data_IF_036589490452
#
_entry.id   IF_036589490452
#
_cell.length_a   1.000
_cell.length_b   1.000
_cell.length_c   1.000
_cell.angle_alpha   90.00
_cell.angle_beta   90.00
_cell.angle_gamma   90.00
#
_symmetry.space_group_name_H-M   'P 1'
#
loop_
_entity.id
_entity.type
_entity.pdbx_description
1 polymer ?
#
# COMPACT_ATOMS: atom_id res chain seq x y z
N UNK A 1 10.47 0.06 -30.75
CA UNK A 1 11.25 0.60 -29.98
C UNK A 1 10.38 1.94 -29.62
N UNK A 2 9.35 2.71 -30.39
CA UNK A 2 8.63 3.46 -30.25
C UNK A 2 7.43 2.94 -29.41
N UNK A 3 6.82 1.99 -29.24
CA UNK A 3 5.84 1.83 -28.50
C UNK A 3 6.25 1.67 -27.23
N UNK A 4 7.43 0.92 -26.58
CA UNK A 4 8.26 1.14 -25.39
C UNK A 4 8.35 2.30 -24.86
N UNK A 5 8.97 3.54 -25.80
CA UNK A 5 9.00 4.80 -24.99
C UNK A 5 7.89 5.80 -25.14
N UNK A 6 6.89 5.20 -25.64
CA UNK A 6 5.41 6.22 -24.96
C UNK A 6 4.59 5.23 -23.98
N UNK A 7 5.24 4.43 -23.68
CA UNK A 7 4.96 3.40 -22.63
C UNK A 7 5.73 4.20 -21.26
N UNK A 8 6.67 4.38 -21.54
CA UNK A 8 7.60 4.77 -20.72
C UNK A 8 7.16 6.17 -19.57
N UNK A 9 7.12 6.89 -21.18
CA UNK A 9 6.28 8.39 -20.79
C UNK A 9 5.29 8.32 -20.28
N UNK A 10 4.50 7.53 -20.31
CA UNK A 10 2.79 7.28 -20.01
C UNK A 10 2.95 6.93 -18.59
N UNK A 11 3.93 6.32 -17.93
CA UNK A 11 4.16 5.40 -16.87
C UNK A 11 4.52 6.50 -16.12
N UNK A 12 6.01 7.25 -16.33
CA UNK A 12 6.41 9.25 -15.97
C UNK A 12 5.02 9.72 -15.82
N UNK A 13 4.33 9.69 -16.04
CA UNK A 13 2.96 11.28 -16.47
C UNK A 13 1.99 10.95 -15.04
N UNK A 14 1.64 9.42 -15.27
CA UNK A 14 0.85 8.26 -14.35
C UNK A 14 1.37 9.07 -13.09
N UNK A 15 2.40 8.46 -12.94
CA UNK A 15 3.14 8.21 -11.39
C UNK A 15 3.57 9.81 -10.85
N UNK A 16 3.99 11.21 -11.82
CA UNK A 16 3.94 12.38 -10.90
C UNK A 16 2.59 12.46 -10.70
N UNK A 17 1.54 12.02 -11.45
CA UNK A 17 -0.25 12.52 -11.27
C UNK A 17 0.02 12.13 -9.71
N UNK A 18 -0.06 11.06 -9.70
CA UNK A 18 -0.47 10.19 -8.10
C UNK A 18 0.05 10.44 -7.50
N UNK A 19 1.56 10.75 -7.54
CA UNK A 19 2.42 11.71 -6.53
C UNK A 19 2.26 12.89 -6.33
N UNK A 20 1.43 13.39 -6.94
CA UNK A 20 1.19 14.80 -6.58
C UNK A 20 -0.08 14.87 -5.86
N UNK A 21 -0.86 13.89 -6.70
CA UNK A 21 -2.47 13.74 -6.09
C UNK A 21 -2.21 13.29 -4.35
N UNK A 22 -1.74 12.54 -4.29
CA UNK A 22 -1.62 11.47 -2.96
C UNK A 22 -0.67 11.97 -2.23
N UNK A 23 0.09 12.41 -2.50
CA UNK A 23 1.55 13.30 -1.49
C UNK A 23 0.58 14.67 -1.37
N UNK A 24 -0.21 15.70 -1.86
CA UNK A 24 -0.17 16.36 -1.70
C UNK A 24 -1.77 16.68 -0.80
N UNK A 25 -2.23 15.22 0.13
CA UNK A 25 -3.58 15.31 0.41
C UNK A 25 -2.79 14.43 1.74
N UNK A 26 -1.89 13.46 1.47
CA UNK A 26 -1.09 13.35 2.90
C UNK A 26 -0.63 14.01 3.31
N UNK A 27 0.21 15.22 2.91
CA UNK A 27 0.76 16.02 3.24
C UNK A 27 -0.05 17.37 4.27
N UNK A 28 -1.04 17.38 4.12
CA UNK A 28 -1.75 18.85 4.33
C UNK A 28 -3.01 17.60 5.30
N UNK A 29 -3.09 16.31 5.12
CA UNK A 29 -3.67 15.40 6.14
C UNK A 29 -2.36 15.84 7.51
N UNK A 30 -1.40 15.31 7.52
CA UNK A 30 -0.15 15.24 8.08
C UNK A 30 -0.11 16.61 8.74
N UNK A 31 -0.14 17.79 7.66
CA UNK A 31 -0.37 19.06 8.61
C UNK A 31 -1.62 19.89 9.11
N UNK A 32 -2.61 19.15 9.83
CA UNK A 32 -3.62 19.52 10.10
C UNK A 32 -3.44 18.54 11.35
N UNK A 33 -2.98 17.31 11.34
CA UNK A 33 -3.01 16.42 12.42
C UNK A 33 -2.41 17.41 12.99
N UNK A 34 -1.28 17.75 12.65
CA UNK A 34 0.05 17.90 13.85
C UNK A 34 -0.46 19.68 14.25
N UNK A 35 -1.29 20.08 13.71
CA UNK A 35 -2.31 21.68 14.47
C UNK A 35 -2.87 21.12 15.41
N UNK A 36 -3.58 20.01 15.47
CA UNK A 36 -4.74 20.03 16.47
C UNK A 36 -4.27 18.32 16.97
N UNK A 37 -3.63 19.95 18.47
CA UNK A 37 -3.18 18.41 19.58
C UNK A 37 -3.93 17.56 20.07
N UNK A 38 -5.33 17.58 19.74
CA UNK A 38 -6.43 17.19 20.48
C UNK A 38 -6.62 15.47 19.30
N UNK A 39 -6.68 15.74 18.09
CA UNK A 39 -6.55 14.63 17.24
C UNK A 39 -5.50 14.03 17.23
N UNK A 40 -4.14 14.79 17.74
CA UNK A 40 -2.71 13.84 17.39
C UNK A 40 -3.10 12.67 18.07
N UNK A 41 -3.66 12.36 19.42
CA UNK A 41 -3.63 11.27 20.33
C UNK A 41 -4.41 10.19 19.66
N UNK A 42 -5.45 10.82 18.85
CA UNK A 42 -6.27 9.33 18.48
C UNK A 42 -6.02 8.63 16.99
N UNK A 43 -5.68 7.93 16.93
CA UNK A 43 -5.48 7.08 15.67
C UNK A 43 -7.52 6.65 14.91
N UNK A 44 -7.59 6.82 13.72
CA UNK A 44 -8.24 6.83 13.07
C UNK A 44 -7.98 4.61 12.84
N UNK A 45 -9.14 3.87 13.48
CA UNK A 45 -8.81 2.36 12.83
C UNK A 45 -9.57 1.94 12.12
N UNK A 46 -10.24 1.00 10.65
CA UNK A 46 -10.99 0.58 10.56
C UNK A 46 -11.32 -1.09 10.32
N UNK A 47 -12.44 -1.29 11.86
CA UNK A 47 -12.64 -2.53 11.98
C UNK A 47 -13.56 -3.13 11.90
N UNK A 48 -13.42 -4.48 10.95
CA UNK A 48 -14.56 -5.43 10.29
C UNK A 48 -15.16 -5.87 11.29
N UNK A 49 -16.63 -6.22 11.23
CA UNK A 49 -17.28 -6.08 11.77
C UNK A 49 -18.63 -7.52 11.22
N UNK A 50 -19.22 -8.55 11.76
CA UNK A 50 -20.37 -9.27 11.61
C UNK A 50 -21.21 -8.82 12.48
N UNK A 51 -22.76 -8.83 12.02
CA UNK A 51 -23.57 -9.04 13.20
C UNK A 51 -23.52 -10.01 13.93
N UNK A 52 -24.18 -9.70 15.08
CA UNK A 52 -24.42 -10.74 16.20
C UNK A 52 -26.11 -11.84 15.51
N UNK A 53 -26.18 -12.91 16.02
CA UNK A 53 -27.40 -13.45 14.91
C UNK A 53 -28.26 -13.28 16.01
N UNK A 54 -28.16 -12.23 17.30
CA UNK A 54 -29.14 -11.48 17.80
C UNK A 54 -29.85 -10.20 17.56
N UNK A 55 -28.70 -9.34 16.71
CA UNK A 55 -29.34 -8.41 16.57
C UNK A 55 -30.07 -8.15 15.42
N UNK A 56 -31.30 -7.47 15.85
CA UNK A 56 -32.39 -7.01 14.80
C UNK A 56 -31.93 -5.59 14.14
N UNK A 57 -31.81 -5.41 12.90
CA UNK A 57 -31.19 -4.26 12.67
C UNK A 57 -32.47 -3.43 11.56
N UNK A 58 -32.77 -2.57 12.12
CA UNK A 58 -33.97 -1.58 11.46
C UNK A 58 -33.51 -1.40 10.43
N UNK A 59 -34.18 -1.75 9.31
CA UNK A 59 -34.09 -1.36 7.74
C UNK A 59 -33.99 -0.07 7.35
N UNK A 60 -32.96 0.33 6.51
CA UNK A 60 -32.95 1.84 5.93
C UNK A 60 -34.19 2.17 5.04
N UNK A 61 -34.94 3.69 5.18
CA UNK A 61 -35.70 3.56 3.92
C UNK A 61 -34.72 3.91 2.40
N UNK A 62 -35.26 3.45 1.60
CA UNK A 62 -34.61 3.66 0.24
C UNK A 62 -35.44 4.84 -0.62
N UNK A 63 -35.16 5.67 -0.68
CA UNK A 63 -35.79 6.97 -0.79
C UNK A 63 -36.11 7.08 -2.79
N UNK A 64 -35.42 6.02 -3.28
CA UNK A 64 -35.79 6.24 -4.32
C UNK A 64 -37.15 4.98 -5.22
N UNK A 65 -36.85 3.79 -4.21
CA UNK A 65 -38.22 2.79 -4.18
C UNK A 65 -38.91 3.04 -3.38
N UNK A 66 -38.93 3.80 -2.24
CA UNK A 66 -40.07 4.47 -1.49
C UNK A 66 -40.35 3.20 -0.41
N UNK A 67 -39.07 2.48 -0.38
CA UNK A 67 -39.08 0.92 0.86
C UNK A 67 -38.66 1.01 1.67
N UNK A 68 -38.58 0.53 2.53
CA UNK A 68 -37.23 -0.71 3.78
C UNK A 68 -36.38 -1.33 3.10
N UNK A 69 -35.37 -1.28 2.95
CA UNK A 69 -34.18 -2.10 2.41
C UNK A 69 -33.62 -3.14 3.77
N UNK A 70 -33.20 -3.96 3.97
CA UNK A 70 -32.15 -4.50 4.73
C UNK A 70 -30.64 -4.12 4.00
N UNK A 71 -29.78 -3.59 5.23
CA UNK A 71 -28.45 -3.58 5.62
C UNK A 71 -27.52 -4.35 6.09
N UNK A 72 -25.94 -4.01 5.62
CA UNK A 72 -25.46 -4.97 7.05
C UNK A 72 -24.32 -3.99 6.89
N UNK A 73 -24.07 -3.14 8.52
CA UNK A 73 -22.66 -3.05 8.74
C UNK A 73 -21.63 -4.08 8.32
N UNK A 74 -20.51 -3.70 7.92
CA UNK A 74 -19.19 -4.49 7.45
C UNK A 74 -17.86 -4.35 8.21
N UNK A 75 -18.04 -2.60 8.49
CA UNK A 75 -16.96 -2.02 8.62
C UNK A 75 -17.20 -1.15 9.78
N UNK A 76 -16.51 -0.42 10.61
CA UNK A 76 -16.46 0.71 11.78
C UNK A 76 -15.78 1.80 11.47
N UNK A 77 -15.51 2.74 11.24
CA UNK A 77 -14.41 3.37 11.63
C UNK A 77 -14.33 4.19 13.04
N UNK A 78 -13.32 3.94 13.58
CA UNK A 78 -13.30 4.38 15.03
C UNK A 78 -12.06 5.30 15.59
N UNK A 79 -12.02 6.11 16.73
CA UNK A 79 -10.74 6.73 17.24
C UNK A 79 -10.09 6.05 18.30
N UNK A 80 -9.18 5.15 18.29
CA UNK A 80 -8.59 4.49 18.98
C UNK A 80 -7.54 5.31 20.22
N UNK A 81 -7.06 5.30 21.44
CA UNK A 81 -5.88 6.31 21.79
C UNK A 81 -4.68 5.07 21.47
N UNK A 82 -3.92 5.32 20.79
CA UNK A 82 -2.30 4.52 19.97
C UNK A 82 -1.21 5.53 20.20
N UNK A 83 -1.45 6.65 20.81
CA UNK A 83 0.02 7.25 21.06
C UNK A 83 1.44 6.25 21.32
N UNK A 84 1.52 5.75 21.84
CA UNK A 84 2.68 5.10 21.97
C UNK A 84 3.05 3.99 20.83
N UNK A 85 2.24 3.07 20.07
CA UNK A 85 2.49 2.42 19.01
C UNK A 85 2.72 3.18 17.90
N UNK A 86 1.86 4.43 17.75
CA UNK A 86 1.56 5.54 16.94
C UNK A 86 3.26 6.35 16.72
N UNK A 87 4.15 6.74 17.75
CA UNK A 87 5.10 7.27 17.70
C UNK A 87 6.01 5.93 17.42
N UNK A 88 6.24 4.67 17.92
CA UNK A 88 6.97 4.35 17.99
C UNK A 88 7.22 4.02 16.63
N UNK A 89 5.64 3.58 15.92
CA UNK A 89 5.99 2.81 14.62
C UNK A 89 6.43 4.40 13.43
N UNK A 90 5.89 5.18 13.98
CA UNK A 90 6.06 6.20 12.81
C UNK A 90 8.01 6.79 12.69
N UNK A 91 8.87 5.84 13.77
CA UNK A 91 10.27 6.17 14.15
C UNK A 91 10.68 5.06 13.19
N UNK A 92 10.40 3.34 13.88
CA UNK A 92 10.64 2.29 13.21
C UNK A 92 10.11 2.15 11.73
N UNK A 93 9.73 2.75 10.73
CA UNK A 93 9.05 2.67 9.50
C UNK A 93 9.93 3.83 8.96
N UNK A 94 10.60 4.76 9.79
CA UNK A 94 11.09 5.85 8.51
C UNK A 94 11.97 5.43 7.68
N UNK A 95 13.07 4.41 8.37
CA UNK A 95 14.14 3.86 7.41
C UNK A 95 13.64 2.83 6.40
N UNK A 96 12.30 2.43 6.37
CA UNK A 96 12.05 1.35 5.50
C UNK A 96 11.68 2.68 4.48
N UNK A 97 10.79 3.35 4.94
CA UNK A 97 10.10 4.77 4.13
C UNK A 97 11.47 5.22 2.81
N UNK A 98 12.55 5.61 3.70
CA UNK A 98 13.49 6.09 2.63
C UNK A 98 13.82 5.21 1.96
N UNK A 99 14.33 3.69 1.87
CA UNK A 99 14.68 2.62 1.22
C UNK A 99 13.24 2.49 0.54
N UNK A 100 12.56 2.52 0.53
CA UNK A 100 11.52 2.68 -0.57
C UNK A 100 11.37 3.62 -1.26
N UNK A 101 11.53 4.99 -1.17
CA UNK A 101 11.71 6.03 -2.17
C UNK A 101 13.39 5.92 -2.78
N UNK A 102 14.16 4.56 -2.18
CA UNK A 102 15.15 4.61 -2.58
C UNK A 102 15.02 3.85 -4.35
N UNK A 103 14.05 2.55 -3.69
CA UNK A 103 13.80 1.70 -4.81
C UNK A 103 12.50 2.35 -5.60
N UNK A 104 11.85 3.52 -5.86
CA UNK A 104 11.32 3.91 -6.30
C UNK A 104 12.00 4.32 -7.32
N UNK A 105 13.34 5.56 -6.89
CA UNK A 105 14.36 6.07 -7.20
C UNK A 105 15.00 5.08 -8.65
N UNK A 106 15.41 3.96 -7.93
CA UNK A 106 15.65 2.98 -8.83
C UNK A 106 15.13 1.95 -10.06
N UNK A 107 13.74 2.34 -9.87
CA UNK A 107 12.09 2.27 -11.12
C UNK A 107 12.64 3.24 -11.68
N UNK A 108 12.97 4.77 -11.40
CA UNK A 108 12.90 5.56 -12.29
C UNK A 108 13.68 5.69 -13.72
N UNK A 109 14.92 4.64 -12.64
CA UNK A 109 16.21 5.01 -13.90
C UNK A 109 15.81 3.72 -14.52
N UNK A 110 15.47 2.68 -13.99
CA UNK A 110 14.77 1.57 -15.12
C UNK A 110 14.23 2.10 -16.71
N UNK A 111 12.98 2.99 -16.45
CA UNK A 111 12.35 3.63 -16.71
C UNK A 111 13.17 4.57 -17.94
N UNK A 112 13.83 5.23 -17.51
CA UNK A 112 14.66 5.75 -18.34
C UNK A 112 15.63 5.30 -19.22
N UNK A 113 16.32 4.29 -19.12
CA UNK A 113 17.23 3.16 -19.59
C UNK A 113 16.64 2.55 -20.65
N UNK A 114 15.56 2.08 -20.42
CA UNK A 114 14.99 1.68 -20.84
C UNK A 114 14.51 2.41 -22.59
N UNK A 115 13.71 3.28 -22.28
CA UNK A 115 13.49 4.31 -23.42
C UNK A 115 14.52 5.32 -23.80
N UNK A 116 15.47 4.69 -23.06
CA UNK A 116 16.91 5.24 -24.22
C UNK A 116 17.63 4.00 -25.15
N UNK A 117 16.56 2.95 -25.18
CA UNK A 117 16.77 1.70 -25.87
C UNK A 117 17.55 0.43 -25.48
N UNK A 118 17.91 0.92 -24.10
CA UNK A 118 18.78 0.22 -22.94
C UNK A 118 18.12 -0.85 -21.55
N UNK A 119 17.46 -2.21 -22.44
CA UNK A 119 16.73 -2.43 -22.28
C UNK A 119 17.36 -3.42 -20.81
N UNK A 120 18.03 -4.74 -21.83
CA UNK A 120 18.35 -5.96 -21.16
C UNK A 120 20.07 -5.45 -20.57
N UNK A 121 20.32 -5.04 -19.58
CA UNK A 121 21.51 -4.36 -18.81
C UNK A 121 21.68 -4.76 -17.37
N UNK A 122 22.58 -5.49 -17.15
CA UNK A 122 22.63 -5.64 -15.35
C UNK A 122 22.21 -4.81 -14.48
N UNK A 123 22.20 -3.74 -15.06
CA UNK A 123 22.09 -2.50 -14.08
C UNK A 123 20.10 -2.21 -13.70
N UNK A 124 19.77 -2.70 -14.71
CA UNK A 124 18.07 -2.55 -14.49
C UNK A 124 18.13 -3.75 -13.83
N UNK A 125 18.53 -4.57 -14.12
CA UNK A 125 18.17 -6.31 -13.62
C UNK A 125 18.27 -5.71 -12.11
N UNK A 126 19.06 -5.37 -11.66
CA UNK A 126 19.85 -4.74 -10.34
C UNK A 126 19.14 -3.81 -9.66
N UNK A 127 18.48 -2.60 -10.18
CA UNK A 127 17.36 -1.70 -10.00
C UNK A 127 16.01 -1.97 -9.59
N UNK A 128 15.31 -2.84 -10.93
CA UNK A 128 14.05 -3.76 -10.57
C UNK A 128 14.17 -4.76 -9.02
N UNK A 129 15.34 -5.47 -8.78
CA UNK A 129 15.25 -6.49 -8.15
C UNK A 129 15.37 -4.92 -6.58
N UNK A 130 15.70 -4.14 -6.37
CA UNK A 130 16.08 -3.24 -5.77
C UNK A 130 14.75 -2.95 -5.41
N UNK A 131 14.30 -2.15 -6.70
CA UNK A 131 12.81 -1.90 -6.38
C UNK A 131 11.69 -2.79 -5.70
N UNK A 132 11.94 -3.61 -6.54
CA UNK A 132 10.80 -5.08 -5.66
C UNK A 132 10.57 -5.21 -4.48
N UNK A 133 12.14 -5.41 -4.29
CA UNK A 133 12.24 -5.93 -2.63
C UNK A 133 11.72 -5.01 -1.90
N UNK A 134 12.19 -3.83 -2.34
CA UNK A 134 12.05 -2.60 -0.88
C UNK A 134 10.49 -2.36 -0.85
N UNK A 135 9.63 -2.59 -2.01
CA UNK A 135 7.90 -2.85 -1.84
C UNK A 135 7.66 -4.08 -0.85
N UNK A 136 8.42 -5.19 -1.33
CA UNK A 136 7.86 -5.89 -0.59
C UNK A 136 8.27 -5.82 0.86
N UNK A 137 9.36 -5.13 1.10
CA UNK A 137 9.68 -4.90 2.32
C UNK A 137 9.04 -3.92 3.06
N UNK A 138 8.69 -2.33 2.61
CA UNK A 138 7.73 -1.39 3.10
C UNK A 138 6.05 -1.97 3.23
N UNK A 139 5.73 -3.08 2.57
CA UNK A 139 4.47 -3.46 2.57
C UNK A 139 4.63 -4.25 3.63
N UNK A 140 5.27 -5.46 3.95
CA UNK A 140 5.61 -6.51 4.82
C UNK A 140 5.35 -4.77 6.31
N UNK A 141 6.22 -4.42 6.39
CA UNK A 141 5.92 -2.90 7.84
C UNK A 141 4.84 -2.44 8.05
N UNK A 142 4.49 -2.32 6.85
CA UNK A 142 2.64 -1.48 6.90
C UNK A 142 1.38 -2.61 6.82
N UNK A 143 1.84 -3.54 6.93
CA UNK A 143 0.68 -4.49 7.38
C UNK A 143 0.99 -5.06 8.56
N UNK A 144 2.61 -5.26 9.40
CA UNK A 144 2.30 -5.66 10.42
C UNK A 144 1.76 -4.22 11.23
N UNK A 145 2.10 -3.02 10.71
CA UNK A 145 1.95 -1.71 11.71
C UNK A 145 -0.14 -2.09 11.36
N UNK A 146 -0.68 -2.42 10.65
CA UNK A 146 -2.14 -2.44 10.47
C UNK A 146 -3.02 -3.33 11.10
N UNK A 147 -2.30 -4.45 11.54
CA UNK A 147 -1.92 -5.66 12.41
C UNK A 147 -2.13 -5.21 13.98
N UNK A 148 -1.21 -4.68 14.37
CA UNK A 148 -1.16 -3.94 15.52
C UNK A 148 -1.93 -2.89 16.06
N UNK A 149 -2.31 -2.11 14.95
CA UNK A 149 -4.02 -1.20 15.06
C UNK A 149 -4.80 -1.75 15.23
N UNK A 150 -4.81 -2.58 14.35
CA UNK A 150 -6.04 -3.66 14.61
C UNK A 150 -6.54 -4.35 15.97
N UNK A 151 -5.37 -5.30 16.06
CA UNK A 151 -5.71 -5.58 17.58
C UNK A 151 -5.65 -4.71 18.93
N UNK A 152 -5.15 -3.66 18.95
CA UNK A 152 -5.30 -2.41 19.97
C UNK A 152 -6.55 -1.89 19.33
N UNK A 153 -7.28 -1.75 18.23
CA UNK A 153 -8.72 -1.26 18.35
C UNK A 153 -9.36 -2.54 18.96
N UNK A 154 -9.26 -3.30 19.22
CA UNK A 154 -10.42 -4.61 18.92
C UNK A 154 -10.25 -4.71 20.31
N UNK A 155 -9.12 -4.50 21.13
CA UNK A 155 -8.91 -4.60 22.73
C UNK A 155 -9.92 -3.29 23.36
N UNK A 156 -9.98 -2.25 23.32
CA UNK A 156 -10.37 -1.25 23.26
C UNK A 156 -11.97 -0.82 23.13
N UNK A 157 -12.72 -1.41 22.31
CA UNK A 157 -14.11 -1.58 22.03
C UNK A 157 -14.89 -2.53 22.23
N UNK A 158 -15.54 -1.81 23.14
CA UNK A 158 -16.31 -2.95 23.25
C UNK A 158 -17.92 -2.89 22.41
N UNK A 159 -17.96 -3.74 21.19
CA UNK A 159 -19.11 -3.85 20.55
C UNK A 159 -20.30 -4.33 20.69
N UNK A 160 -21.92 -3.69 21.16
CA UNK A 160 -22.69 -3.91 20.90
C UNK A 160 -23.61 -4.77 20.26
N UNK A 161 -23.93 -6.47 20.27
CA UNK A 161 -24.87 -6.61 18.75
C UNK A 161 -23.93 -6.75 17.69
N UNK A 162 -22.42 -6.86 17.70
CA UNK A 162 -21.12 -6.90 16.86
C UNK A 162 -20.25 -7.93 17.33
N UNK A 163 -19.88 -9.11 16.60
CA UNK A 163 -18.84 -9.60 16.72
C UNK A 163 -17.63 -9.17 15.94
N UNK A 164 -16.30 -8.79 16.57
CA UNK A 164 -14.95 -8.82 15.53
C UNK A 164 -15.02 -9.44 14.78
N UNK A 165 -14.63 -8.98 13.18
CA UNK A 165 -14.10 -9.98 12.02
C UNK A 165 -12.64 -10.56 12.31
N UNK A 166 -12.18 -11.34 11.81
CA UNK A 166 -10.45 -11.92 12.30
C UNK A 166 -9.91 -11.01 11.04
N UNK A 167 -8.79 -10.11 11.74
CA UNK A 167 -8.24 -9.25 10.66
C UNK A 167 -7.58 -10.18 9.05
N UNK A 168 -8.16 -9.30 8.34
CA UNK A 168 -8.24 -9.59 6.68
C UNK A 168 -6.78 -8.95 6.17
N UNK A 169 -5.50 -9.21 4.84
CA UNK A 169 -4.57 -9.01 4.64
C UNK A 169 -5.09 -7.53 3.89
N UNK A 170 -4.63 -5.91 3.47
CA UNK A 170 -4.80 -5.07 3.24
C UNK A 170 -3.82 -5.16 1.70
N UNK A 171 -2.70 -5.73 1.77
CA UNK A 171 -1.97 -5.77 0.90
C UNK A 171 -2.24 -7.29 -0.29
N UNK A 172 -2.30 -7.21 -1.31
CA UNK A 172 -2.58 -8.33 -2.21
C UNK A 172 -0.93 -8.83 -2.53
N UNK A 173 -0.52 -9.58 -1.86
CA UNK A 173 0.71 -10.14 -1.42
C UNK A 173 0.77 -11.22 -2.87
N UNK A 174 -0.30 -11.89 -3.42
CA UNK A 174 0.39 -12.38 -4.43
C UNK A 174 0.66 -11.52 -5.89
N UNK A 175 0.37 -10.20 -6.20
CA UNK A 175 0.62 -9.50 -6.71
C UNK A 175 2.22 -9.40 -6.60
N UNK A 176 2.86 -8.81 -5.46
CA UNK A 176 4.05 -9.28 -5.42
C UNK A 176 4.85 -9.68 -5.47
N UNK A 177 4.84 -11.06 -5.32
CA UNK A 177 5.41 -12.42 -5.57
C UNK A 177 5.61 -12.49 -7.23
N UNK A 178 4.26 -12.09 -8.17
CA UNK A 178 4.53 -12.25 -9.24
C UNK A 178 5.27 -11.28 -9.94
N UNK A 179 5.17 -10.07 -9.61
CA UNK A 179 6.63 -9.13 -9.38
C UNK A 179 8.22 -9.38 -9.55
N UNK A 180 7.97 -10.14 -8.02
CA UNK A 180 9.34 -10.23 -8.22
C UNK A 180 9.68 -11.72 -9.14
N UNK A 181 8.72 -12.63 -9.00
CA UNK A 181 9.01 -13.47 -10.13
C UNK A 181 9.62 -13.06 -11.48
N UNK A 182 8.75 -12.00 -11.89
CA UNK A 182 9.36 -11.61 -13.12
C UNK A 182 10.49 -10.69 -13.49
N UNK A 183 10.84 -9.95 -12.05
CA UNK A 183 12.19 -9.27 -11.72
C UNK A 183 13.07 -10.31 -12.18
N UNK A 184 13.62 -11.63 -11.34
CA UNK A 184 13.96 -12.76 -11.48
C UNK A 184 14.10 -13.29 -12.79
N UNK A 185 13.09 -13.62 -13.28
CA UNK A 185 13.22 -14.15 -14.74
C UNK A 185 13.54 -13.31 -15.86
N UNK A 186 13.48 -12.03 -16.00
CA UNK A 186 14.48 -10.73 -16.03
C UNK A 186 15.66 -10.56 -15.91
N UNK A 187 16.17 -10.80 -14.77
CA UNK A 187 17.48 -10.84 -14.70
C UNK A 187 17.88 -12.19 -14.84
N UNK A 188 17.64 -13.31 -15.16
CA UNK A 188 17.91 -14.18 -15.20
C UNK A 188 17.94 -14.11 -17.58
N UNK A 189 17.43 -13.47 -17.83
CA UNK A 189 17.45 -13.35 -19.40
C UNK A 189 18.11 -12.42 -19.95
N UNK A 190 18.49 -11.27 -18.92
CA UNK A 190 19.71 -10.20 -18.88
C UNK A 190 21.40 -11.07 -18.68
N UNK A 191 21.27 -12.25 -17.36
CA UNK A 191 22.51 -13.11 -17.86
C UNK A 191 22.71 -14.12 -18.76
N UNK A 192 21.53 -14.40 -19.31
CA UNK A 192 21.41 -15.58 -20.78
C UNK A 192 22.31 -14.50 -22.19
N UNK A 193 21.83 -13.03 -22.62
CA UNK A 193 22.05 -12.24 -23.51
C UNK A 193 23.78 -12.02 -22.74
N UNK A 194 24.35 -11.75 -22.04
CA UNK A 194 25.49 -11.88 -21.55
C UNK A 194 26.31 -12.76 -21.99
N UNK A 195 26.21 -13.49 -21.82
CA UNK A 195 26.65 -15.21 -21.99
C UNK A 195 26.56 -14.96 -23.70
N UNK A 196 25.63 -14.93 -24.43
CA UNK A 196 25.84 -14.77 -25.96
C UNK A 196 26.37 -13.88 -26.72
N UNK A 197 26.80 -12.45 -25.93
CA UNK A 197 27.46 -11.47 -26.30
C UNK A 197 28.59 -12.25 -26.30
N UNK A 198 29.05 -12.39 -25.46
CA UNK A 198 30.99 -13.12 -25.06
C UNK A 198 31.14 -14.83 -26.13
N UNK A 199 30.62 -15.44 -26.61
CA UNK A 199 30.62 -16.76 -27.36
C UNK A 199 30.36 -16.28 -29.21
N UNK A 200 30.44 -15.02 -29.12
CA UNK A 200 30.84 -14.37 -30.56
C UNK A 200 31.63 -13.98 -31.21
#
# INVERSE_FOLDING_TARGET
MKKIRILAVLVIIVFIGDMVSDGTSAFMDGWNEARDSTEYRFSDVDISVKPDKTLVVDPLFNTTIQQKVPYRITSLETKIDSTFWRVTFKVLIFPFALFGLYGFYCMMRVVISVSRGKVFTRENANRMRIFVYALILVGLCMEVEHYIQYRDAVSQIQLSGYVTAPYTLHFSWFSYMILALFTEIFAVGVKMKEEQDLTI
#
